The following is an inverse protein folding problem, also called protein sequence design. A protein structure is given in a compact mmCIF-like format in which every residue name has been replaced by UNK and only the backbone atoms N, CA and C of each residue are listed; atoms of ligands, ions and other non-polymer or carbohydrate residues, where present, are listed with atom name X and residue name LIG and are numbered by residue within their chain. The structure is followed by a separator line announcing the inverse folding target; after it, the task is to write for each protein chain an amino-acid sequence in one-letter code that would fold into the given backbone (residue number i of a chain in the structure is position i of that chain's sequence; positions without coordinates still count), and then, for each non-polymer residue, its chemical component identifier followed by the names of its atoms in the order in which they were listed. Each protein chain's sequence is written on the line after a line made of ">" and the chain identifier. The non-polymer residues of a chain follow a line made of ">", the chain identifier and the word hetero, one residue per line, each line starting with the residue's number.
data_IF_609320000530
#
_entry.id   IF_609320000530
#
_cell.length_a   1.000
_cell.length_b   1.000
_cell.length_c   1.000
_cell.angle_alpha   90.00
_cell.angle_beta   90.00
_cell.angle_gamma   90.00
#
_symmetry.space_group_name_H-M   'P 1'
#
loop_
_entity.id
_entity.type
_entity.pdbx_description
1 polymer ?
#
# COMPACT_ATOMS: atom_id res chain seq x y z
N UNK A 1 12.79 3.42 19.21
CA UNK A 1 13.33 5.09 18.22
C UNK A 1 12.73 5.09 17.43
N UNK A 2 12.18 6.78 16.85
CA UNK A 2 11.74 6.95 15.95
C UNK A 2 12.07 6.37 14.61
N UNK A 3 13.70 7.01 14.13
CA UNK A 3 14.31 6.28 13.21
C UNK A 3 13.71 4.73 12.53
N UNK A 4 13.73 3.73 14.19
CA UNK A 4 14.13 2.30 13.21
C UNK A 4 12.53 1.89 13.28
N UNK A 5 11.37 2.77 13.54
CA UNK A 5 9.89 2.52 13.42
C UNK A 5 9.95 3.01 11.94
N UNK A 6 10.46 4.22 11.38
CA UNK A 6 10.90 4.90 10.21
C UNK A 6 11.08 3.60 8.58
N UNK A 7 12.24 3.36 9.38
CA UNK A 7 13.06 2.18 8.41
C UNK A 7 12.30 0.81 8.29
N UNK A 8 11.70 0.25 9.39
CA UNK A 8 10.60 -0.25 9.31
C UNK A 8 8.94 -0.26 8.34
N UNK A 9 8.60 0.88 8.42
CA UNK A 9 7.80 1.29 7.26
C UNK A 9 8.18 1.39 6.25
N UNK A 10 9.72 1.74 6.45
CA UNK A 10 10.04 1.70 4.60
C UNK A 10 10.73 0.67 4.05
N UNK A 11 10.89 -0.53 4.83
CA UNK A 11 11.16 -1.96 4.32
C UNK A 11 9.70 -2.36 3.96
N UNK A 12 8.80 -2.32 5.00
CA UNK A 12 7.35 -2.72 4.25
C UNK A 12 6.84 -2.03 2.82
N UNK A 13 7.19 -0.95 2.17
CA UNK A 13 6.95 0.17 1.20
C UNK A 13 7.74 -0.79 0.13
N UNK A 14 9.11 -1.62 0.48
CA UNK A 14 9.53 -2.36 -0.36
C UNK A 14 9.42 -3.53 -0.95
N UNK A 15 8.50 -4.57 0.37
CA UNK A 15 7.63 -5.80 0.58
C UNK A 15 6.50 -5.58 -0.91
N UNK A 16 6.08 -4.39 -1.01
CA UNK A 16 4.90 -4.13 -1.36
C UNK A 16 5.22 -3.49 -3.31
N UNK A 17 6.48 -3.49 -3.51
CA UNK A 17 7.18 -3.15 -4.64
C UNK A 17 7.05 -3.89 -5.82
N UNK A 18 6.57 -5.29 -6.09
CA UNK A 18 6.33 -6.31 -6.70
C UNK A 18 5.04 -6.03 -6.87
N UNK A 19 3.91 -5.57 -5.56
CA UNK A 19 2.26 -5.12 -6.38
C UNK A 19 2.39 -4.02 -7.11
N UNK A 20 3.07 -2.96 -6.67
CA UNK A 20 2.72 -1.91 -7.46
C UNK A 20 3.49 -1.81 -8.52
N UNK A 21 4.45 -2.52 -9.19
CA UNK A 21 4.99 -2.75 -10.56
C UNK A 21 3.55 -3.77 -11.28
N UNK A 22 3.03 -4.46 -10.41
CA UNK A 22 2.31 -5.49 -11.40
C UNK A 22 0.64 -4.99 -11.33
N UNK A 23 0.34 -3.65 -10.70
CA UNK A 23 -1.18 -1.97 -10.97
C UNK A 23 -0.69 -1.68 -12.13
N UNK A 24 0.99 -0.92 -12.40
CA UNK A 24 1.42 -0.49 -13.00
C UNK A 24 1.33 -1.01 -14.05
N UNK A 25 1.51 -2.60 -14.56
CA UNK A 25 1.44 -3.55 -15.75
C UNK A 25 0.12 -3.08 -16.25
N UNK A 26 -0.68 -3.78 -15.33
CA UNK A 26 -1.95 -3.92 -15.77
C UNK A 26 -2.32 -2.57 -16.45
N UNK A 27 -2.39 -1.51 -15.54
CA UNK A 27 -2.98 -0.18 -16.33
C UNK A 27 -2.20 -0.16 -17.68
N UNK A 28 -0.89 -0.17 -17.98
CA UNK A 28 -0.28 0.30 -19.16
C UNK A 28 -0.79 -0.79 -20.46
N UNK A 29 -1.62 -2.11 -20.01
CA UNK A 29 -2.35 -2.93 -20.81
C UNK A 29 -3.69 -2.47 -20.78
N UNK A 30 -4.34 -2.40 -20.32
CA UNK A 30 -6.25 -2.49 -19.99
C UNK A 30 -6.47 -0.45 -20.03
N UNK A 31 -5.67 0.14 -19.54
CA UNK A 31 -6.15 1.43 -19.58
C UNK A 31 -6.89 1.59 -17.87
N UNK A 32 -6.80 1.04 -17.27
CA UNK A 32 -7.65 1.47 -16.07
C UNK A 32 -7.02 0.11 -14.78
N UNK A 33 -6.91 0.72 -13.77
CA UNK A 33 -6.76 0.19 -12.58
C UNK A 33 -7.43 -0.89 -12.21
N UNK A 34 -6.47 -2.55 -11.92
CA UNK A 34 -6.83 -3.62 -11.12
C UNK A 34 -8.43 -3.67 -11.03
N UNK A 35 -9.55 -4.38 -11.13
CA UNK A 35 -10.70 -4.48 -9.88
C UNK A 35 -10.24 -5.12 -9.04
N UNK A 36 -11.15 -4.56 -7.42
CA UNK A 36 -11.03 -5.39 -6.44
C UNK A 36 -10.97 -7.60 -6.72
N UNK A 37 -10.41 -8.03 -5.80
CA UNK A 37 -9.86 -9.47 -5.85
C UNK A 37 -9.01 -9.79 -7.42
N UNK A 38 -8.92 -9.09 -8.13
CA UNK A 38 -8.11 -9.55 -9.28
C UNK A 38 -6.53 -10.19 -8.74
N UNK A 39 -5.80 -9.50 -7.60
CA UNK A 39 -4.91 -10.42 -6.97
C UNK A 39 -5.00 -11.74 -6.12
N UNK A 40 -6.40 -11.96 -5.44
CA UNK A 40 -6.55 -13.05 -5.38
C UNK A 40 -6.75 -13.99 -5.99
N UNK A 41 -6.95 -14.27 -7.16
CA UNK A 41 -6.87 -14.94 -8.28
C UNK A 41 -5.58 -15.44 -8.90
N UNK A 42 -4.56 -15.62 -7.92
CA UNK A 42 -3.47 -15.89 -8.42
C UNK A 42 -2.69 -14.72 -9.35
N UNK A 43 -3.14 -13.40 -9.85
CA UNK A 43 -2.07 -13.13 -10.09
C UNK A 43 -0.96 -11.96 -9.94
N UNK A 44 -0.81 -12.32 -8.34
CA UNK A 44 -0.36 -11.37 -7.96
C UNK A 44 1.31 -12.23 -7.47
N UNK A 45 2.36 -11.74 -7.09
CA UNK A 45 3.49 -12.30 -7.00
C UNK A 45 3.12 -12.36 -5.58
N UNK A 46 2.61 -13.98 -5.28
CA UNK A 46 2.20 -14.01 -3.79
C UNK A 46 3.65 -15.10 -3.17
N UNK A 47 4.43 -14.55 -2.01
CA UNK A 47 3.93 -14.22 -0.92
C UNK A 47 5.00 -12.61 -1.12
N UNK A 48 3.94 -11.67 -0.46
CA UNK A 48 4.02 -10.23 0.33
C UNK A 48 4.04 -10.07 1.69
N UNK A 49 5.46 -11.04 1.84
CA UNK A 49 5.27 -11.17 3.37
C UNK A 49 6.59 -10.82 4.38
N UNK A 50 7.21 -10.14 5.10
CA UNK A 50 8.26 -9.97 5.92
C UNK A 50 7.76 -10.80 7.27
N UNK A 51 8.99 -10.59 7.92
CA UNK A 51 8.79 -10.84 9.58
C UNK A 51 8.04 -9.67 10.12
N UNK A 52 8.29 -8.49 9.33
CA UNK A 52 7.81 -7.37 9.51
C UNK A 52 6.53 -6.58 9.12
N UNK A 53 5.52 -7.40 7.97
CA UNK A 53 4.35 -6.88 7.39
C UNK A 53 3.91 -8.63 7.49
N UNK A 54 2.49 -8.44 8.11
CA UNK A 54 1.63 -9.34 8.58
C UNK A 54 0.31 -9.61 7.38
N UNK A 55 -0.14 -8.41 6.63
CA UNK A 55 -0.98 -8.22 5.90
C UNK A 55 -0.84 -7.27 4.56
N UNK A 56 -0.59 -7.80 3.40
CA UNK A 56 -0.79 -6.82 2.11
C UNK A 56 -2.01 -7.36 1.59
N UNK A 57 -2.79 -6.37 1.02
CA UNK A 57 -3.91 -6.28 0.04
C UNK A 57 -3.95 -5.21 -0.99
N UNK A 58 -4.65 -5.76 -1.89
CA UNK A 58 -5.11 -4.64 -3.23
C UNK A 58 -7.04 -4.42 -2.74
N UNK A 59 -6.70 -3.21 -2.70
CA UNK A 59 -8.29 -2.48 -2.80
C UNK A 59 -8.77 -1.71 -4.44
N UNK A 60 -9.05 -2.51 -5.09
CA UNK A 60 -9.69 -1.85 -6.58
C UNK A 60 -10.30 -1.67 -6.12
N UNK A 61 -11.12 0.22 -6.35
CA UNK A 61 -12.34 1.27 -5.94
C UNK A 61 -13.14 1.67 -7.19
N UNK A 62 -11.98 2.04 -8.49
CA UNK A 62 -12.70 2.40 -9.91
C UNK A 62 -11.70 2.21 -10.26
N UNK A 63 -12.04 2.50 -11.91
CA UNK A 63 -10.67 2.40 -13.28
C UNK A 63 -9.53 3.55 -12.82
N UNK A 64 -9.73 4.61 -12.02
CA UNK A 64 -8.88 5.40 -11.25
C UNK A 64 -8.36 5.60 -10.09
N UNK A 65 -9.18 4.97 -8.92
CA UNK A 65 -8.45 4.82 -7.56
C UNK A 65 -8.42 3.80 -7.25
N UNK A 66 -7.68 3.31 -6.69
CA UNK A 66 -6.91 1.98 -5.91
C UNK A 66 -6.61 2.33 -4.87
N UNK A 67 -6.02 1.14 -4.00
CA UNK A 67 -5.14 1.40 -2.50
C UNK A 67 -4.13 -0.28 -2.74
N UNK A 68 -3.03 -0.12 -1.94
CA UNK A 68 -2.47 -1.36 -1.35
C UNK A 68 -2.28 -0.88 -0.18
N UNK A 69 -3.22 -1.59 1.06
CA UNK A 69 -3.09 -2.09 2.63
C UNK A 69 -1.92 -2.31 2.97
N UNK A 70 -1.08 -1.72 4.06
CA UNK A 70 0.05 -2.83 4.61
C UNK A 70 -0.59 -2.73 6.10
N UNK A 71 -0.28 -3.93 7.03
CA UNK A 71 -0.36 -4.11 8.20
C UNK A 71 0.99 -4.79 8.84
N UNK A 72 1.22 -3.88 9.83
CA UNK A 72 2.39 -4.03 10.54
C UNK A 72 1.99 -5.49 11.17
N UNK A 73 3.47 -6.50 11.45
CA UNK A 73 3.44 -7.41 12.34
C UNK A 73 3.37 -7.19 13.77
N UNK A 74 3.46 -8.09 14.90
CA UNK A 74 3.46 -8.27 15.99
C UNK A 74 5.25 -7.95 16.48
N UNK A 75 5.63 -8.34 15.33
CA UNK A 75 7.54 -8.53 15.62
C UNK A 75 7.92 -7.28 15.03
N UNK A 76 6.80 -5.93 14.47
CA UNK A 76 7.35 -4.59 14.43
C UNK A 76 7.73 -3.98 15.59
N UNK A 77 8.38 -2.85 15.44
CA UNK A 77 8.76 -1.71 16.26
C UNK A 77 7.18 -1.39 16.96
N UNK A 78 7.51 -1.19 18.36
CA UNK A 78 6.60 -1.13 19.18
C UNK A 78 5.48 0.11 18.97
N UNK A 79 5.93 1.14 17.98
CA UNK A 79 5.36 2.18 17.57
C UNK A 79 4.67 1.96 16.31
N UNK A 80 4.56 0.96 15.19
CA UNK A 80 4.03 0.76 14.44
C UNK A 80 3.36 -1.06 14.89
N UNK A 81 3.98 -2.28 15.28
CA UNK A 81 3.19 -2.57 15.45
C UNK A 81 1.49 -3.08 15.53
N UNK A 82 1.00 -3.66 14.79
CA UNK A 82 -0.38 -4.04 14.86
C UNK A 82 -1.03 -2.63 14.25
N UNK A 83 -0.50 -1.73 13.59
CA UNK A 83 -0.94 -0.83 12.80
C UNK A 83 -0.86 -0.94 10.99
N UNK A 84 -1.17 -0.33 10.73
CA UNK A 84 -1.49 -0.23 8.89
C UNK A 84 -1.57 1.32 8.50
N UNK A 85 -1.75 1.02 7.63
CA UNK A 85 -1.71 2.26 6.36
C UNK A 85 -2.34 1.70 5.00
N UNK A 86 -2.61 3.03 3.90
CA UNK A 86 -2.72 2.29 2.67
C UNK A 86 -1.44 3.27 1.98
N UNK A 87 -0.60 2.63 1.02
CA UNK A 87 -0.46 2.92 0.09
C UNK A 87 -1.62 3.47 -1.20
N UNK A 88 -2.09 4.67 -1.42
CA UNK A 88 -3.08 4.97 -2.26
C UNK A 88 -3.07 5.12 -3.82
N UNK A 89 -3.69 5.04 -4.60
CA UNK A 89 -3.18 5.03 -6.30
C UNK A 89 -4.23 6.26 -6.90
N UNK A 90 -3.50 6.97 -7.50
CA UNK A 90 -4.40 7.95 -8.41
C UNK A 90 -4.18 7.93 -9.53
N UNK A 91 -5.14 7.53 -10.56
CA UNK A 91 -4.82 7.96 -12.26
C UNK A 91 -5.19 9.24 -12.57
N UNK A 92 -4.75 10.30 -13.02
CA UNK A 92 -5.15 11.93 -13.85
C UNK A 92 -5.13 10.99 -14.96
N UNK A 93 -6.35 11.65 -15.88
CA UNK A 93 -6.01 11.22 -17.17
C UNK A 93 -5.18 11.92 -18.18
N UNK A 94 -4.27 10.47 -18.61
CA UNK A 94 -3.09 10.47 -19.34
C UNK A 94 -1.62 10.85 -18.25
N UNK A 95 -1.80 10.60 -17.49
CA UNK A 95 -0.95 10.71 -16.73
C UNK A 95 -0.68 10.04 -15.91
N UNK A 96 1.04 9.79 -15.29
CA UNK A 96 1.48 8.51 -14.78
C UNK A 96 0.55 8.27 -13.32
N UNK A 97 0.70 6.91 -12.54
CA UNK A 97 0.11 6.92 -11.74
C UNK A 97 0.76 7.22 -10.40
N UNK A 98 -0.39 8.18 -9.58
CA UNK A 98 0.60 9.20 -8.57
C UNK A 98 0.43 8.18 -7.51
N UNK A 99 1.18 8.11 -6.08
CA UNK A 99 1.06 7.20 -5.35
C UNK A 99 1.14 7.86 -3.87
N UNK A 100 0.41 7.98 -2.96
CA UNK A 100 0.42 8.45 -1.33
C UNK A 100 0.48 7.63 -0.44
N UNK A 101 0.99 7.44 1.00
CA UNK A 101 0.92 6.79 2.06
C UNK A 101 -0.44 7.90 2.85
N UNK A 102 -1.58 7.02 3.32
CA UNK A 102 -2.39 7.67 4.16
C UNK A 102 -3.15 6.94 4.47
N UNK A 103 -3.84 7.18 6.05
CA UNK A 103 -4.64 6.57 6.34
C UNK A 103 -6.33 6.55 6.40
N UNK A 104 -6.31 7.72 5.23
CA UNK A 104 -7.55 8.01 4.54
C UNK A 104 -7.06 8.03 2.78
N UNK A 105 -7.36 7.30 1.91
CA UNK A 105 -7.10 7.68 0.74
C UNK A 105 -8.16 9.06 -0.24
N UNK A 106 -7.65 9.51 -1.11
CA UNK A 106 -8.67 10.90 -1.85
C UNK A 106 -9.42 10.06 -2.37
N UNK A 107 -9.94 9.22 -2.28
CA UNK A 107 -10.69 8.28 -2.95
C UNK A 107 -12.21 8.01 -1.47
N UNK A 108 -11.90 8.62 -0.32
CA UNK A 108 -12.83 8.37 0.77
C UNK A 108 -12.19 7.14 1.67
N UNK A 109 -11.61 5.98 0.92
CA UNK A 109 -11.10 4.80 1.45
C UNK A 109 -10.57 5.02 2.52
N UNK A 110 -10.70 4.63 4.19
CA UNK A 110 -10.47 5.23 5.23
C UNK A 110 -10.12 3.12 6.19
N UNK A 111 -8.87 3.45 6.58
CA UNK A 111 -8.01 2.29 7.36
C UNK A 111 -8.86 2.09 8.22
N UNK A 112 -9.40 0.80 8.56
CA UNK A 112 -10.63 0.17 9.62
C UNK A 112 -9.76 -0.11 10.80
N UNK A 113 -8.59 -0.19 11.02
CA UNK A 113 -7.49 -0.32 12.16
C UNK A 113 -6.91 0.81 13.12
N UNK A 114 -5.93 0.58 13.45
CA UNK A 114 -4.79 1.48 13.82
C UNK A 114 -3.88 2.02 12.74
N UNK A 115 -3.90 3.23 13.11
CA UNK A 115 -3.11 3.95 11.94
C UNK A 115 -1.58 4.36 12.28
N UNK A 116 -0.78 3.78 11.60
CA UNK A 116 0.64 4.28 11.70
C UNK A 116 0.55 6.13 11.84
N UNK A 117 1.57 6.49 12.85
CA UNK A 117 1.46 7.59 12.70
C UNK A 117 2.09 8.42 11.80
N UNK A 118 1.42 9.57 11.06
CA UNK A 118 2.09 10.21 10.01
C UNK A 118 3.63 10.63 10.29
N UNK A 119 3.93 10.70 11.39
CA UNK A 119 5.28 11.18 11.20
C UNK A 119 5.95 9.78 10.65
N UNK A 120 5.97 8.95 11.32
CA UNK A 120 7.13 7.67 11.02
C UNK A 120 6.57 7.34 9.38
N UNK A 121 5.61 7.73 8.54
CA UNK A 121 5.56 7.46 7.09
C UNK A 121 6.92 8.66 6.56
N UNK A 122 7.56 7.73 5.22
CA UNK A 122 8.47 8.10 4.56
C UNK A 122 7.74 9.44 4.24
N UNK A 123 9.03 10.69 4.20
CA UNK A 123 8.40 11.67 3.45
C UNK A 123 8.02 11.83 1.94
N UNK A 124 8.68 11.05 0.85
CA UNK A 124 8.49 11.06 -0.37
C UNK A 124 7.13 9.72 -0.50
N UNK A 125 6.30 9.16 0.32
CA UNK A 125 5.33 8.93 0.41
C UNK A 125 3.97 9.60 1.06
N UNK A 126 4.36 10.95 1.36
CA UNK A 126 3.08 11.98 2.36
C UNK A 126 2.71 12.62 1.31
#
# INVERSE_FOLDING_TARGET
>A
NNYVARTQVSEGLTVIAPMKSAIAEYDSVEGVLPPAGYFATGAAPSPYSSNLVDQVHWTGMSAVNGAIGIQFSSSAHELIKDKGFFLCVTKSSGQSLTWLCADTCPSGLTWGGTTVDTELLPSGCK
#
